data_IF_033916142736
#
_entry.id   IF_033916142736
#
_cell.length_a   1.000
_cell.length_b   1.000
_cell.length_c   1.000
_cell.angle_alpha   90.00
_cell.angle_beta   90.00
_cell.angle_gamma   90.00
#
_symmetry.space_group_name_H-M   'P 1'
#
loop_
_entity.id
_entity.type
_entity.pdbx_description
1 polymer ?
#
# COMPACT_ATOMS: atom_id res chain seq x y z
N UNK A 1 -11.51 -8.17 -1.39
CA UNK A 1 -10.12 -8.18 -2.00
C UNK A 1 -9.20 -9.36 -1.88
N UNK A 2 -9.07 -10.14 -0.89
CA UNK A 2 -8.60 -11.10 -0.81
C UNK A 2 -8.96 -12.41 -2.03
N UNK A 3 -10.74 -12.34 -1.68
CA UNK A 3 -11.50 -12.78 -2.41
C UNK A 3 -11.54 -13.30 -4.19
N UNK A 4 -10.84 -11.32 -4.45
CA UNK A 4 -10.61 -10.85 -5.70
C UNK A 4 -9.78 -11.55 -6.25
N UNK A 5 -8.61 -11.87 -5.65
CA UNK A 5 -7.31 -11.81 -5.79
C UNK A 5 -7.31 -13.69 -6.12
N UNK A 6 -8.05 -14.33 -5.35
CA UNK A 6 -8.52 -15.87 -5.55
C UNK A 6 -9.13 -16.05 -6.46
N UNK A 7 -10.19 -15.48 -7.19
CA UNK A 7 -11.21 -15.48 -8.24
C UNK A 7 -10.08 -15.16 -9.34
N UNK A 8 -9.62 -13.84 -9.64
CA UNK A 8 -8.31 -13.97 -10.51
C UNK A 8 -7.61 -14.77 -10.72
N UNK A 9 -6.64 -15.51 -9.70
CA UNK A 9 -5.96 -16.19 -9.69
C UNK A 9 -6.37 -17.76 -9.92
N UNK A 10 -7.55 -17.84 -9.84
CA UNK A 10 -8.45 -19.43 -10.83
C UNK A 10 -9.23 -19.15 -12.31
N UNK A 11 -9.04 -18.00 -12.39
CA UNK A 11 -9.21 -18.04 -13.72
C UNK A 11 -8.24 -18.02 -14.74
N UNK A 12 -8.80 -19.16 -15.87
CA UNK A 12 -7.90 -19.93 -16.69
C UNK A 12 -7.16 -18.83 -17.63
N UNK A 13 -7.97 -17.72 -17.70
CA UNK A 13 -7.34 -16.82 -19.00
C UNK A 13 -5.98 -16.02 -18.63
N UNK A 14 -5.79 -15.76 -17.20
CA UNK A 14 -4.51 -14.94 -16.55
C UNK A 14 -4.27 -16.11 -15.83
N UNK A 15 -3.15 -16.60 -16.06
CA UNK A 15 -2.08 -17.60 -15.46
C UNK A 15 -0.73 -16.88 -14.61
N UNK A 16 -1.60 -16.07 -13.38
CA UNK A 16 -1.26 -15.02 -12.40
C UNK A 16 -1.10 -16.03 -11.47
N UNK A 17 0.00 -16.16 -10.82
CA UNK A 17 0.37 -17.12 -9.40
C UNK A 17 -0.07 -16.38 -7.98
N UNK A 18 -0.75 -16.87 -7.43
CA UNK A 18 -1.40 -16.27 -6.55
C UNK A 18 -0.67 -15.72 -5.23
N UNK A 19 0.90 -16.27 -5.26
CA UNK A 19 1.59 -16.03 -4.21
C UNK A 19 1.74 -14.25 -4.14
N UNK A 20 2.29 -13.79 -5.42
CA UNK A 20 2.72 -12.77 -5.65
C UNK A 20 2.04 -11.69 -5.79
N UNK A 21 0.72 -12.16 -5.99
CA UNK A 21 -0.99 -11.62 -5.79
C UNK A 21 -1.17 -11.00 -4.72
N UNK A 22 -1.00 -11.77 -4.07
CA UNK A 22 -1.19 -11.56 -1.97
C UNK A 22 -0.17 -10.62 -1.74
N UNK A 23 0.76 -10.87 -2.14
CA UNK A 23 2.27 -9.75 -1.94
C UNK A 23 2.05 -8.42 -2.31
N UNK A 24 1.65 -7.86 -3.16
CA UNK A 24 1.37 -7.01 -4.27
C UNK A 24 0.55 -5.85 -3.65
N UNK A 25 -1.03 -6.92 -3.62
CA UNK A 25 -1.96 -6.23 -2.92
C UNK A 25 -1.68 -6.09 -0.99
N UNK A 26 -1.33 -6.75 0.04
CA UNK A 26 -0.60 -6.50 0.95
C UNK A 26 0.47 -5.12 0.85
N UNK A 27 1.30 -5.13 0.43
CA UNK A 27 2.48 -3.82 0.41
C UNK A 27 1.33 -2.66 -0.57
N UNK A 28 0.70 -2.65 -1.66
CA UNK A 28 -0.16 -1.38 -1.55
C UNK A 28 -0.90 -1.46 -0.98
N UNK A 29 -1.88 -2.24 -0.17
CA UNK A 29 -3.13 -1.43 1.17
C UNK A 29 -2.09 -1.08 2.18
N UNK A 30 -1.11 -1.64 2.18
CA UNK A 30 -0.24 -0.97 3.39
C UNK A 30 0.44 0.14 3.27
N UNK A 31 0.96 0.00 2.24
CA UNK A 31 2.13 1.91 1.81
C UNK A 31 1.01 2.56 1.43
N UNK A 32 0.06 2.06 0.69
CA UNK A 32 -1.43 2.90 -0.16
C UNK A 32 -1.56 4.17 1.03
N UNK A 33 -2.22 3.56 1.85
CA UNK A 33 -3.04 3.98 3.09
C UNK A 33 -2.12 5.07 3.59
N UNK A 34 -0.91 5.10 3.69
CA UNK A 34 0.27 6.43 3.86
C UNK A 34 -0.19 7.81 3.14
N UNK A 35 -0.25 8.04 1.91
CA UNK A 35 -0.92 8.87 0.97
C UNK A 35 -1.26 9.85 1.66
N UNK A 36 -2.61 9.59 2.78
CA UNK A 36 -3.57 10.33 3.14
C UNK A 36 -3.46 10.55 4.71
N UNK A 37 -4.33 11.66 5.25
CA UNK A 37 -4.43 11.47 6.34
C UNK A 37 -5.60 10.69 7.11
N UNK A 38 -6.54 10.53 5.87
CA UNK A 38 -7.95 9.47 6.38
C UNK A 38 -7.58 7.97 5.94
N UNK A 39 -6.89 7.50 5.13
CA UNK A 39 -6.07 6.27 4.98
C UNK A 39 -5.58 5.40 5.90
N UNK A 40 -5.56 5.90 7.09
CA UNK A 40 -5.16 4.78 7.98
C UNK A 40 -5.74 5.86 9.26
N UNK A 41 -6.28 4.49 10.30
CA UNK A 41 -6.20 5.30 11.89
C UNK A 41 -5.39 5.69 12.61
N UNK A 42 -4.70 5.12 12.11
CA UNK A 42 -3.24 5.32 13.10
C UNK A 42 -2.91 7.11 12.17
N UNK A 43 -3.26 7.52 11.51
CA UNK A 43 -2.64 8.90 11.25
C UNK A 43 -3.77 9.96 11.62
N UNK A 44 -4.95 9.28 11.62
CA UNK A 44 -5.97 10.77 12.51
C UNK A 44 -6.02 10.32 13.95
N UNK A 45 -5.43 9.21 14.61
CA UNK A 45 -4.98 8.94 15.84
C UNK A 45 -3.88 10.34 16.04
N UNK A 46 -2.66 9.89 15.25
CA UNK A 46 -2.00 10.96 15.26
C UNK A 46 -2.42 12.48 15.43
N UNK A 47 -2.79 12.91 14.41
CA UNK A 47 -3.67 14.47 13.98
C UNK A 47 -4.54 14.79 15.39
N UNK A 48 -4.87 13.69 16.27
CA UNK A 48 -5.73 14.43 17.32
C UNK A 48 -4.93 14.35 18.25
N UNK A 49 -3.97 13.77 18.66
CA UNK A 49 -3.10 13.73 19.71
C UNK A 49 -2.21 15.42 19.56
N UNK A 50 -1.79 15.55 17.99
CA UNK A 50 -1.10 16.69 17.47
C UNK A 50 -2.03 17.45 18.52
N UNK A 51 -3.25 17.87 17.80
CA UNK A 51 -3.92 18.76 18.62
C UNK A 51 -4.05 19.31 19.37
N UNK A 52 -4.40 17.81 20.80
CA UNK A 52 -4.00 18.43 21.84
C UNK A 52 -2.98 19.50 22.26
N UNK A 53 -1.76 18.98 21.21
CA UNK A 53 -0.22 19.76 21.86
C UNK A 53 -0.49 20.99 21.36
N UNK A 54 -1.29 21.21 20.96
CA UNK A 54 -1.66 22.81 20.08
C UNK A 54 -0.88 22.64 18.48
N UNK A 55 -0.90 21.63 18.14
CA UNK A 55 -0.45 21.71 16.36
C UNK A 55 -1.38 20.65 15.82
N UNK A 56 -2.00 22.20 14.66
CA UNK A 56 -3.10 21.75 14.14
C UNK A 56 -2.55 21.54 12.89
N UNK A 57 -2.80 20.84 11.80
CA UNK A 57 -2.63 20.82 10.33
C UNK A 57 -3.94 19.82 9.61
N UNK A 58 -3.87 20.28 8.43
CA UNK A 58 -4.97 20.40 7.80
C UNK A 58 -5.12 19.10 7.14
N UNK A 59 -6.17 18.06 6.37
CA UNK A 59 -5.88 17.25 5.44
C UNK A 59 -5.23 17.45 4.38
N UNK A 60 -4.54 18.67 3.66
CA UNK A 60 -4.32 19.12 2.50
C UNK A 60 -2.57 19.77 3.03
N UNK A 61 -2.07 19.44 4.07
CA UNK A 61 -1.03 19.72 4.55
C UNK A 61 -0.18 18.32 4.71
N UNK A 62 -1.06 17.24 5.32
CA UNK A 62 -0.83 15.83 5.45
C UNK A 62 -0.50 15.47 3.98
N UNK A 63 -1.44 15.79 3.30
CA UNK A 63 -1.85 15.14 1.73
C UNK A 63 -0.19 15.37 0.67
N UNK A 64 -0.17 16.97 1.11
CA UNK A 64 1.54 17.46 -0.09
C UNK A 64 2.36 16.73 0.33
N UNK A 65 2.53 16.23 1.73
CA UNK A 65 4.09 15.57 1.84
C UNK A 65 3.68 14.34 2.08
N UNK A 66 2.39 13.75 2.38
CA UNK A 66 2.13 11.75 2.71
C UNK A 66 2.36 11.33 1.30
N UNK A 67 1.07 12.08 0.20
CA UNK A 67 0.99 11.38 -1.17
C UNK A 67 2.34 11.22 -1.82
N UNK A 68 2.82 12.21 -2.14
CA UNK A 68 4.74 12.00 -2.76
C UNK A 68 5.77 10.95 -2.14
N UNK A 69 5.13 10.59 -1.02
CA UNK A 69 6.28 10.04 -0.07
C UNK A 69 5.18 8.26 -0.43
N UNK A 70 4.23 8.40 -0.07
CA UNK A 70 3.49 7.24 -0.68
C UNK A 70 3.89 6.17 -1.89
N UNK A 71 3.46 7.59 -3.08
CA UNK A 71 3.79 7.19 -4.30
C UNK A 71 5.73 6.12 -4.50
N UNK A 72 6.50 7.04 -3.41
CA UNK A 72 7.61 6.80 -3.39
C UNK A 72 8.01 5.37 -2.94
N UNK A 73 7.18 4.76 -2.18
CA UNK A 73 7.55 4.30 -0.70
C UNK A 73 6.59 2.72 -1.61
N UNK A 74 5.72 2.88 -2.33
CA UNK A 74 4.87 2.26 -3.45
C UNK A 74 5.81 1.57 -4.24
N UNK A 75 6.28 2.71 -5.43
CA UNK A 75 7.06 2.34 -6.50
C UNK A 75 8.33 1.97 -5.99
N UNK A 76 9.24 1.70 -5.10
CA UNK A 76 10.19 1.07 -4.46
C UNK A 76 9.46 -0.79 -4.10
N UNK A 77 8.25 -0.92 -3.22
CA UNK A 77 7.97 -2.22 -3.20
C UNK A 77 7.21 -2.66 -4.36
N UNK A 78 7.23 -2.05 -5.19
CA UNK A 78 6.55 -2.70 -6.55
C UNK A 78 7.92 -2.79 -6.96
N UNK A 79 8.96 -2.25 -7.37
CA UNK A 79 10.20 -2.93 -8.28
C UNK A 79 10.81 -3.52 -7.10
N UNK A 80 10.79 -4.04 -5.64
CA UNK A 80 11.28 -4.73 -5.18
C UNK A 80 10.34 -6.31 -5.22
N UNK A 81 8.68 -6.02 -5.58
CA UNK A 81 8.48 -7.20 -5.87
C UNK A 81 8.66 -7.85 -7.07
N UNK A 82 9.17 -7.24 -8.11
CA UNK A 82 9.11 -7.13 -9.58
C UNK A 82 10.47 -8.18 -9.46
N UNK A 83 11.16 -7.60 -8.83
CA UNK A 83 12.82 -7.89 -8.53
C UNK A 83 12.68 -9.45 -8.47
N UNK A 84 11.92 -9.88 -6.77
CA UNK A 84 11.76 -10.66 -6.16
C UNK A 84 11.58 -12.17 -7.07
N UNK A 85 9.89 -11.61 -8.05
CA UNK A 85 9.43 -12.61 -8.82
C UNK A 85 10.15 -12.93 -9.72
N UNK A 86 11.57 -11.67 -10.60
CA UNK A 86 11.78 -12.29 -12.25
C UNK A 86 13.10 -12.82 -11.34
N UNK A 87 13.72 -12.49 -10.36
CA UNK A 87 15.15 -12.94 -10.28
C UNK A 87 15.00 -14.39 -9.31
N UNK A 88 14.38 -14.04 -8.31
CA UNK A 88 14.06 -14.65 -7.49
C UNK A 88 13.63 -16.59 -7.71
N UNK A 89 12.51 -16.17 -9.17
CA UNK A 89 11.52 -17.27 -9.22
C UNK A 89 10.66 -17.72 -8.26
N UNK A 90 10.46 -16.62 -7.56
CA UNK A 90 9.03 -17.00 -6.22
C UNK A 90 7.59 -17.43 -7.04
N UNK A 91 7.79 -17.97 -7.92
CA UNK A 91 6.40 -19.19 -8.24
C UNK A 91 5.90 -20.24 -7.87
N UNK A 92 6.30 -20.52 -6.04
CA UNK A 92 6.16 -21.91 -5.62
C UNK A 92 4.65 -21.59 -5.01
#
# INVERSE_FOLDING_TARGET
MVKIIEDLSENNEFHVPLTPLIYALAFGACLGGNGTLIGASANVVCAGVAEQHGYRFTFMDFFKIGFPIMLLTTSIATVYLIVCHVVIGWNY
#
